data_IF_673079946725
#
_entry.id   IF_673079946725
#
_cell.length_a   1.000
_cell.length_b   1.000
_cell.length_c   1.000
_cell.angle_alpha   90.00
_cell.angle_beta   90.00
_cell.angle_gamma   90.00
#
_symmetry.space_group_name_H-M   'P 1'
#
loop_
_entity.id
_entity.type
_entity.pdbx_description
1 polymer ?
#
# COMPACT_ATOMS: atom_id res chain seq x y z
N UNK A 1 16.18 2.98 7.78
CA UNK A 1 15.57 2.96 8.32
C UNK A 1 14.18 4.41 8.89
N UNK A 2 13.14 3.94 9.35
CA UNK A 2 12.17 5.42 9.47
C UNK A 2 12.94 6.66 9.87
N UNK A 3 12.96 7.33 8.95
CA UNK A 3 13.94 8.57 8.66
C UNK A 3 14.15 9.52 9.85
N UNK A 4 13.18 9.73 10.23
CA UNK A 4 12.78 10.51 11.99
C UNK A 4 11.36 10.49 12.41
N UNK A 5 11.78 9.85 13.68
CA UNK A 5 10.70 9.60 14.46
C UNK A 5 9.74 10.86 14.66
N UNK A 6 8.45 11.16 14.08
CA UNK A 6 7.90 12.32 14.25
C UNK A 6 7.66 13.01 15.91
N UNK A 7 7.91 14.34 15.97
CA UNK A 7 7.50 14.77 17.62
C UNK A 7 6.64 14.32 18.30
N UNK A 8 5.37 14.69 17.39
CA UNK A 8 3.95 13.91 17.98
C UNK A 8 3.64 12.55 17.24
N UNK A 9 3.25 11.57 18.75
CA UNK A 9 2.76 10.47 18.06
C UNK A 9 1.58 10.41 16.61
N UNK A 10 2.06 10.11 15.27
CA UNK A 10 0.62 10.00 14.51
C UNK A 10 -0.58 9.26 15.05
N UNK A 11 -1.24 9.52 15.49
CA UNK A 11 -2.81 8.61 15.79
C UNK A 11 -3.82 8.72 14.49
N UNK A 12 -3.24 9.94 13.47
CA UNK A 12 -4.26 9.46 12.22
C UNK A 12 -3.52 10.47 11.03
N UNK A 13 -3.62 9.33 10.05
CA UNK A 13 -2.14 9.77 8.72
C UNK A 13 -3.22 10.84 8.40
N UNK A 14 -1.79 11.64 7.51
CA UNK A 14 -1.98 13.57 7.24
C UNK A 14 -2.49 13.25 5.80
N UNK A 15 -2.64 12.06 4.96
CA UNK A 15 -3.14 11.54 3.67
C UNK A 15 -4.19 10.47 4.12
N UNK A 16 -4.99 10.56 4.07
CA UNK A 16 -6.22 9.52 3.97
C UNK A 16 -6.45 9.20 2.62
N UNK A 17 -5.99 7.87 1.93
CA UNK A 17 -6.12 7.61 0.82
C UNK A 17 -7.29 6.00 1.25
N UNK A 18 -8.41 5.83 0.75
CA UNK A 18 -9.07 4.98 1.08
C UNK A 18 -10.96 4.90 0.35
N UNK A 19 -11.31 4.50 0.58
CA UNK A 19 -12.70 4.11 0.01
C UNK A 19 -13.77 5.07 -0.42
N UNK A 20 -13.55 5.87 0.36
CA UNK A 20 -14.14 7.04 0.99
C UNK A 20 -14.03 8.84 0.44
N UNK A 21 -12.65 8.61 -0.25
CA UNK A 21 -11.75 9.66 -0.34
C UNK A 21 -10.63 9.62 -1.81
N UNK A 22 -11.20 10.25 -3.09
CA UNK A 22 -10.92 10.13 -3.72
C UNK A 22 -9.58 9.19 -4.21
N UNK A 23 -8.98 9.39 -5.73
CA UNK A 23 -8.01 8.77 -6.27
C UNK A 23 -6.58 8.62 -5.24
N UNK A 24 -6.22 7.20 -4.83
CA UNK A 24 -5.22 7.60 -4.58
C UNK A 24 -4.10 8.65 -5.47
N UNK A 25 -3.06 9.21 -4.55
CA UNK A 25 -1.99 9.77 -5.00
C UNK A 25 -1.07 9.43 -4.79
N UNK A 26 -0.81 8.61 -5.87
CA UNK A 26 0.34 7.90 -6.18
C UNK A 26 1.96 8.52 -6.14
N UNK A 27 2.92 8.86 -5.72
CA UNK A 27 4.20 9.77 -5.70
C UNK A 27 4.62 9.09 -7.85
N UNK A 28 4.71 10.46 -7.86
CA UNK A 28 5.30 10.49 -9.61
C UNK A 28 7.08 10.23 -9.79
N UNK A 29 7.69 9.90 -8.41
CA UNK A 29 9.04 10.08 -9.16
C UNK A 29 9.50 8.47 -8.39
N UNK A 30 8.48 7.66 -8.41
CA UNK A 30 8.75 5.88 -8.30
C UNK A 30 9.32 5.94 -9.78
N UNK A 31 10.58 5.01 -9.54
CA UNK A 31 11.99 4.60 -10.43
C UNK A 31 12.33 2.99 -10.16
N UNK A 32 12.91 2.53 -11.21
CA UNK A 32 13.57 1.51 -10.87
C UNK A 32 14.25 1.19 -9.33
N UNK A 33 14.99 2.51 -9.35
CA UNK A 33 16.05 2.48 -8.18
C UNK A 33 15.28 2.61 -6.57
N UNK A 34 13.62 3.07 -7.20
CA UNK A 34 13.05 3.03 -5.36
C UNK A 34 12.77 1.88 -4.89
N UNK A 35 13.46 1.56 -3.56
CA UNK A 35 13.25 0.74 -2.82
C UNK A 35 12.41 1.32 -1.50
N UNK A 36 12.07 -0.04 -1.06
CA UNK A 36 10.90 0.17 0.02
C UNK A 36 11.22 1.29 1.14
N UNK A 37 12.26 1.42 1.69
CA UNK A 37 12.74 2.17 2.45
C UNK A 37 12.49 3.74 1.52
N UNK A 38 12.42 3.95 0.81
CA UNK A 38 12.74 5.45 0.18
C UNK A 38 11.35 5.50 0.03
N UNK A 39 10.35 4.77 0.31
CA UNK A 39 8.52 5.04 0.23
C UNK A 39 7.99 5.16 2.16
N UNK A 40 9.24 5.15 2.62
CA UNK A 40 8.68 5.05 4.18
C UNK A 40 8.63 6.82 4.61
N UNK A 41 7.50 7.03 4.68
CA UNK A 41 7.36 8.79 5.36
C UNK A 41 6.88 8.75 6.82
N UNK A 42 6.32 9.46 7.76
CA UNK A 42 5.61 10.48 8.44
C UNK A 42 4.67 9.01 8.69
N UNK A 43 3.45 9.40 7.54
CA UNK A 43 2.44 8.37 8.29
C UNK A 43 2.77 6.93 8.10
N UNK A 44 3.95 6.67 7.86
CA UNK A 44 4.39 5.35 7.96
C UNK A 44 4.47 4.64 9.73
N UNK A 45 4.76 5.93 10.76
CA UNK A 45 4.72 5.52 11.61
C UNK A 45 2.95 5.35 12.90
N UNK A 46 2.09 5.66 11.75
CA UNK A 46 0.77 4.91 12.26
C UNK A 46 0.37 3.48 12.18
N UNK A 47 1.13 3.06 11.33
CA UNK A 47 1.08 1.36 11.80
C UNK A 47 1.47 0.94 13.37
N UNK A 48 2.63 1.28 13.82
CA UNK A 48 2.65 1.12 15.30
C UNK A 48 1.16 1.24 16.16
N UNK A 49 0.95 2.77 15.78
CA UNK A 49 -0.54 3.11 16.81
C UNK A 49 -1.42 2.15 16.30
N UNK A 50 -2.36 1.87 15.45
CA UNK A 50 -3.22 1.34 14.39
C UNK A 50 -2.86 -0.54 15.59
N UNK A 51 -1.44 -0.84 14.99
CA UNK A 51 -1.55 -2.25 15.75
C UNK A 51 -0.87 -2.67 17.11
N UNK A 52 -1.42 -1.17 17.89
CA UNK A 52 -0.62 -0.93 19.12
C UNK A 52 0.52 -1.64 19.20
N UNK A 53 1.95 -1.43 18.92
CA UNK A 53 3.47 -2.01 19.04
C UNK A 53 3.99 -1.08 19.14
N UNK A 54 5.08 -1.53 19.87
CA UNK A 54 5.90 -0.60 20.83
C UNK A 54 7.56 -0.50 19.82
N UNK A 55 8.04 0.91 19.48
CA UNK A 55 8.39 0.87 18.42
C UNK A 55 10.03 1.63 18.69
N UNK A 56 10.04 1.18 20.16
CA UNK A 56 11.45 1.19 20.73
C UNK A 56 12.72 0.02 20.39
N UNK A 57 12.38 -0.88 19.50
CA UNK A 57 13.69 -1.74 19.04
C UNK A 57 14.00 -0.92 17.73
N UNK A 58 13.23 0.13 16.92
CA UNK A 58 13.70 0.86 15.98
C UNK A 58 14.97 1.55 16.24
N UNK A 59 15.47 1.71 17.65
CA UNK A 59 16.46 2.74 17.82
C UNK A 59 17.68 2.03 18.38
N UNK A 60 17.77 0.70 18.00
CA UNK A 60 18.64 -0.43 18.26
C UNK A 60 18.97 -0.87 16.73
N UNK A 61 20.68 -0.99 17.12
CA UNK A 61 21.48 -2.08 15.70
C UNK A 61 20.28 -3.25 15.42
N UNK A 62 20.37 -3.66 14.05
CA UNK A 62 19.37 -4.34 13.30
C UNK A 62 19.76 -5.95 13.90
N UNK A 63 21.24 -5.98 14.36
CA UNK A 63 21.65 -7.49 14.94
C UNK A 63 21.13 -7.74 16.71
N UNK A 64 20.49 -6.11 17.08
CA UNK A 64 20.25 -6.33 18.45
C UNK A 64 18.21 -7.00 18.35
N UNK A 65 17.69 -6.06 17.46
CA UNK A 65 16.51 -6.70 17.19
C UNK A 65 15.85 -8.10 17.62
N UNK A 66 16.30 -8.93 17.37
CA UNK A 66 16.34 -10.65 17.72
C UNK A 66 16.01 -10.72 19.25
N UNK A 67 16.94 -10.10 20.25
CA UNK A 67 17.15 -9.54 21.87
C UNK A 67 15.90 -8.85 22.37
N UNK A 68 15.41 -7.60 21.52
CA UNK A 68 14.94 -6.47 22.12
C UNK A 68 12.94 -7.41 22.10
N UNK A 69 12.59 -6.94 23.26
CA UNK A 69 11.12 -8.02 23.82
C UNK A 69 9.96 -6.76 22.97
N UNK A 70 10.37 -5.36 22.28
CA UNK A 70 9.36 -4.77 21.82
C UNK A 70 9.53 -5.35 20.43
N UNK A 71 10.56 -5.59 20.11
CA UNK A 71 10.53 -6.35 18.64
C UNK A 71 9.61 -7.94 18.59
N UNK A 72 10.38 -8.84 19.21
CA UNK A 72 9.70 -10.04 19.26
C UNK A 72 7.99 -9.83 19.31
N UNK A 73 7.57 -9.29 20.64
CA UNK A 73 5.93 -8.64 20.66
C UNK A 73 4.64 -8.55 18.89
N UNK A 74 6.01 -6.92 18.59
CA UNK A 74 5.63 -6.77 17.48
C UNK A 74 5.69 -8.07 15.91
N UNK A 75 6.70 -8.73 16.25
CA UNK A 75 6.95 -10.05 15.23
C UNK A 75 5.79 -10.44 15.28
N UNK A 76 5.17 -11.05 16.46
CA UNK A 76 4.17 -12.00 16.76
C UNK A 76 2.94 -11.53 16.51
N UNK A 77 2.81 -10.40 16.80
CA UNK A 77 1.39 -9.13 16.68
C UNK A 77 1.16 -9.16 15.02
N UNK A 78 2.28 -8.79 14.01
CA UNK A 78 2.36 -8.93 12.52
C UNK A 78 1.97 -10.46 11.67
N UNK A 79 2.89 -11.02 12.28
CA UNK A 79 2.83 -12.83 11.91
C UNK A 79 1.13 -13.36 11.97
N UNK A 80 0.63 -12.88 12.95
CA UNK A 80 -0.86 -13.28 13.03
C UNK A 80 -1.99 -12.56 12.53
N UNK A 81 -1.16 -11.22 11.86
CA UNK A 81 -2.27 -10.55 10.55
C UNK A 81 -2.71 -11.68 9.70
N UNK A 82 -3.45 -11.94 9.24
CA UNK A 82 -3.70 -12.44 8.64
C UNK A 82 -3.79 -11.68 7.11
N UNK A 83 -2.70 -12.06 6.12
CA UNK A 83 -2.43 -11.40 5.22
C UNK A 83 -3.03 -11.84 4.03
N UNK A 84 -4.95 -11.39 3.98
CA UNK A 84 -5.91 -11.70 3.44
C UNK A 84 -5.60 -10.91 2.26
N UNK A 85 -5.56 -11.89 1.23
CA UNK A 85 -5.38 -11.08 -0.42
C UNK A 85 -6.70 -9.66 -0.62
N UNK A 86 -6.69 -8.79 0.52
CA UNK A 86 -7.77 -7.85 0.32
C UNK A 86 -7.74 -7.15 -1.38
N UNK A 87 -6.41 -6.60 -1.50
CA UNK A 87 -6.00 -6.65 -2.95
C UNK A 87 -6.64 -7.59 -4.12
N UNK A 88 -6.57 -8.77 -4.36
CA UNK A 88 -7.35 -9.31 -5.10
C UNK A 88 -9.19 -9.88 -4.60
N UNK A 89 -9.10 -10.36 -3.50
CA UNK A 89 -10.73 -10.14 -2.93
C UNK A 89 -11.78 -9.12 -3.41
N UNK A 90 -11.09 -7.68 -3.12
CA UNK A 90 -11.42 -6.01 -3.65
C UNK A 90 -11.37 -5.83 -5.21
N UNK A 91 -10.41 -6.47 -5.56
CA UNK A 91 -10.41 -6.28 -6.88
C UNK A 91 -11.15 -7.64 -7.79
N UNK A 92 -11.64 -8.74 -7.19
CA UNK A 92 -12.91 -9.56 -7.81
C UNK A 92 -14.05 -8.46 -7.61
N UNK A 93 -14.58 -8.25 -6.04
CA UNK A 93 -15.44 -7.22 -5.58
C UNK A 93 -15.94 -6.07 -6.82
N UNK A 94 -14.78 -5.61 -6.72
CA UNK A 94 -14.64 -4.31 -7.86
C UNK A 94 -15.66 -4.65 -8.99
N UNK A 95 -14.65 -5.85 -9.66
CA UNK A 95 -15.25 -6.17 -11.41
C UNK A 95 -16.47 -6.64 -11.32
N UNK A 96 -16.84 -7.63 -10.03
CA UNK A 96 -18.47 -8.11 -10.07
C UNK A 96 -19.50 -6.64 -9.93
N UNK A 97 -19.05 -5.63 -8.68
CA UNK A 97 -20.29 -4.67 -8.32
C UNK A 97 -19.79 -3.78 -10.09
N UNK A 98 -19.14 -3.84 -11.01
CA UNK A 98 -18.74 -3.13 -12.27
C UNK A 98 -20.05 -3.68 -13.10
N UNK A 99 -19.62 -4.96 -12.80
CA UNK A 99 -20.82 -5.99 -13.86
C UNK A 99 -21.91 -6.06 -13.50
N UNK A 100 -22.48 -5.68 -12.26
CA UNK A 100 -23.73 -5.47 -12.00
C UNK A 100 -24.16 -4.30 -12.20
N UNK A 101 -23.39 -2.91 -12.10
CA UNK A 101 -24.09 -1.55 -12.34
C UNK A 101 -24.35 -1.63 -14.53
N UNK A 102 -23.19 -2.54 -14.91
CA UNK A 102 -23.01 -2.37 -16.29
C UNK A 102 -24.83 -2.72 -16.91
N UNK A 103 -25.77 -2.44 -16.87
CA UNK A 103 -26.98 -2.69 -17.34
C UNK A 103 -27.54 -3.23 -18.82
N UNK A 104 -25.86 -4.14 -19.11
CA UNK A 104 -25.33 -4.18 -20.64
C UNK A 104 -24.50 -4.57 -21.27
N UNK A 105 -23.98 -4.82 -22.10
CA UNK A 105 -22.46 -5.23 -22.36
C UNK A 105 -21.84 -3.97 -23.29
N UNK A 106 -22.78 -2.89 -23.54
CA UNK A 106 -22.52 -1.89 -24.18
C UNK A 106 -21.78 -0.57 -23.19
N UNK A 107 -22.76 -1.05 -21.93
CA UNK A 107 -22.09 -0.27 -20.80
C UNK A 107 -20.60 -0.90 -20.24
N UNK A 108 -20.41 -1.80 -20.46
CA UNK A 108 -19.24 -2.65 -20.03
C UNK A 108 -18.52 -2.63 -20.49
N UNK A 109 -18.17 -2.59 -22.03
CA UNK A 109 -17.43 -2.18 -22.90
C UNK A 109 -16.85 -0.81 -22.96
N UNK A 110 -18.00 0.40 -22.87
CA UNK A 110 -17.41 1.81 -22.42
C UNK A 110 -16.12 1.73 -20.61
N UNK A 111 -16.44 0.97 -19.94
CA UNK A 111 -15.77 0.75 -18.99
C UNK A 111 -14.58 -0.03 -19.32
N UNK A 112 -14.67 -1.17 -19.92
CA UNK A 112 -12.83 -1.90 -20.26
C UNK A 112 -12.52 -0.63 -21.16
N UNK A 113 -12.99 -0.08 -21.95
CA UNK A 113 -11.79 1.10 -22.67
C UNK A 113 -11.75 2.41 -21.69
N UNK A 114 -12.10 2.72 -20.52
CA UNK A 114 -11.64 3.29 -19.60
C UNK A 114 -10.72 3.08 -18.84
N UNK A 115 -11.10 1.54 -18.40
CA UNK A 115 -10.06 1.07 -17.59
C UNK A 115 -8.69 0.69 -18.26
N UNK A 116 -8.54 0.38 -19.50
CA UNK A 116 -7.34 0.18 -20.27
C UNK A 116 -6.88 1.51 -21.02
N UNK A 117 -7.89 2.61 -20.91
CA UNK A 117 -6.95 3.67 -21.36
C UNK A 117 -6.00 4.64 -19.72
N UNK A 118 -6.38 3.67 -18.10
CA UNK A 118 -6.08 4.50 -17.52
C UNK A 118 -4.87 3.67 -17.08
N UNK A 119 -5.10 2.13 -17.41
CA UNK A 119 -3.63 1.33 -17.44
C UNK A 119 -2.73 1.99 -18.58
N UNK A 120 -2.55 2.47 -19.35
CA UNK A 120 -1.71 3.02 -19.96
C UNK A 120 -1.36 4.61 -19.50
N UNK A 121 -1.93 5.04 -18.98
CA UNK A 121 -1.47 6.31 -18.45
C UNK A 121 -0.64 6.01 -17.23
N UNK A 122 -0.95 5.00 -16.06
CA UNK A 122 -0.05 4.61 -15.03
C UNK A 122 0.53 3.02 -15.52
N UNK A 123 1.68 3.07 -16.26
CA UNK A 123 2.12 1.96 -16.89
C UNK A 123 3.11 1.40 -15.63
N UNK A 124 2.34 -0.09 -15.89
CA UNK A 124 3.03 -0.75 -14.08
C UNK A 124 4.92 -0.76 -14.71
N UNK A 125 5.31 -0.56 -13.72
CA UNK A 125 6.76 -0.83 -13.68
C UNK A 125 7.28 -1.88 -13.55
N UNK A 126 6.70 -3.02 -13.39
CA UNK A 126 6.79 -4.45 -13.53
C UNK A 126 6.91 -5.07 -14.75
N UNK A 127 6.11 -4.63 -15.75
CA UNK A 127 5.83 -5.39 -16.71
C UNK A 127 6.86 -4.44 -17.57
N UNK A 128 7.99 -5.37 -17.98
CA UNK A 128 8.73 -5.26 -19.38
C UNK A 128 7.64 -4.68 -20.49
N UNK A 129 8.06 -3.50 -21.29
CA UNK A 129 7.88 -3.05 -22.10
C UNK A 129 8.43 -4.68 -23.47
N UNK A 130 7.55 -5.01 -24.21
CA UNK A 130 8.07 -6.10 -24.66
C UNK A 130 8.65 -4.84 -25.66
N UNK A 131 9.47 -5.18 -26.47
CA UNK A 131 9.84 -4.39 -27.63
C UNK A 131 9.40 -4.41 -28.79
N UNK A 132 8.82 -3.68 -29.15
CA UNK A 132 8.04 -3.75 -30.81
C UNK A 132 8.90 -4.19 -31.69
N UNK A 133 8.75 -5.01 -32.23
CA UNK A 133 9.67 -5.42 -33.32
C UNK A 133 9.02 -4.48 -34.71
#
# INVERSE_FOLDING_TARGET
>A
MLTVKPDTDVTIPTNRFGTEFGKPKFPTTITLSTTLSSLVGRDSWFIFHLLKLDSKFLTEDIEMWPECASYQEAAIKLQSLNVVNDCAERGVKLSSDFLAASKGEDHYQNVLQVVEKDRQQQPNLRKRKKDSE
#
